data_IF_003174553094
#
_entry.id   IF_003174553094
#
_cell.length_a   1.000
_cell.length_b   1.000
_cell.length_c   1.000
_cell.angle_alpha   90.00
_cell.angle_beta   90.00
_cell.angle_gamma   90.00
#
_symmetry.space_group_name_H-M   'P 1'
#
loop_
_entity.id
_entity.type
_entity.pdbx_description
1 polymer ?
#
# COMPACT_ATOMS: atom_id res chain seq x y z
N UNK A 1 -40.66 -1.32 7.38
CA UNK A 1 -40.01 -1.39 8.49
C UNK A 1 -38.88 -2.93 8.74
N UNK A 2 -37.40 -2.52 8.47
CA UNK A 2 -36.35 -2.75 8.61
C UNK A 2 -35.97 -2.34 9.50
N UNK A 3 -35.38 -1.79 10.71
CA UNK A 3 -35.03 -1.29 11.59
C UNK A 3 -32.98 -2.01 12.24
N UNK A 4 -32.44 -2.12 11.09
CA UNK A 4 -31.31 -2.97 11.61
C UNK A 4 -30.82 -1.57 12.45
N UNK A 5 -30.18 -1.69 13.65
CA UNK A 5 -29.82 -0.64 14.40
C UNK A 5 -28.52 -0.16 14.45
N UNK A 6 -28.80 0.80 13.91
CA UNK A 6 -27.18 2.29 14.24
C UNK A 6 -26.92 2.23 15.69
N UNK A 7 -26.15 0.98 15.78
CA UNK A 7 -25.13 1.41 17.46
C UNK A 7 -24.00 1.76 16.96
N UNK A 8 -23.71 2.51 16.84
CA UNK A 8 -22.87 3.47 16.63
C UNK A 8 -22.39 3.45 18.01
N UNK A 9 -21.29 2.65 19.28
CA UNK A 9 -20.98 3.52 20.37
C UNK A 9 -20.15 4.56 20.09
N UNK A 10 -20.18 5.31 19.84
CA UNK A 10 -18.95 6.51 20.28
C UNK A 10 -18.41 6.30 21.23
N UNK A 11 -18.10 5.43 21.45
CA UNK A 11 -16.42 5.45 22.37
C UNK A 11 -16.17 7.11 22.35
N UNK A 12 -15.81 7.81 23.42
CA UNK A 12 -15.22 9.26 23.31
C UNK A 12 -13.69 9.21 22.75
N UNK A 13 -13.27 9.67 21.94
CA UNK A 13 -12.04 9.19 21.22
C UNK A 13 -11.68 11.14 22.14
N UNK A 14 -10.72 11.08 22.69
CA UNK A 14 -9.63 12.04 23.19
C UNK A 14 -8.49 12.19 21.96
N UNK A 15 -8.25 11.34 21.26
CA UNK A 15 -7.77 11.60 20.37
C UNK A 15 -7.58 12.74 19.08
N UNK A 16 -7.33 13.79 19.50
CA UNK A 16 -6.56 15.18 18.45
C UNK A 16 -6.43 14.67 16.98
N UNK A 17 -6.09 13.51 16.79
CA UNK A 17 -5.34 13.20 15.14
C UNK A 17 -6.18 12.01 14.82
N UNK A 18 -7.38 11.93 14.37
CA UNK A 18 -7.96 10.54 13.84
C UNK A 18 -7.27 10.50 12.75
N UNK A 19 -6.54 8.28 12.49
CA UNK A 19 -6.27 8.11 11.27
C UNK A 19 -6.96 6.91 11.65
N UNK A 20 -7.13 6.64 9.57
CA UNK A 20 -8.30 5.57 9.63
C UNK A 20 -7.72 4.70 8.93
N UNK A 21 -7.77 3.47 8.97
CA UNK A 21 -7.17 2.70 8.23
C UNK A 21 -8.02 1.68 7.73
N UNK A 22 -8.61 1.32 6.09
CA UNK A 22 -9.95 1.32 5.26
C UNK A 22 -9.88 -0.16 4.85
N UNK A 23 -10.24 -0.90 4.36
CA UNK A 23 -10.24 -2.09 3.69
C UNK A 23 -11.88 -2.76 3.33
N UNK A 24 -11.76 -3.20 2.01
CA UNK A 24 -13.05 -4.05 1.62
C UNK A 24 -13.02 -5.03 1.24
N UNK A 25 -13.31 -6.29 2.01
CA UNK A 25 -13.56 -7.38 1.67
C UNK A 25 -14.99 -8.09 0.85
N UNK A 26 -14.11 -8.66 0.20
CA UNK A 26 -15.56 -9.06 -0.93
C UNK A 26 -15.82 -10.62 -0.48
N UNK A 27 -17.13 -11.36 -0.53
CA UNK A 27 -17.55 -12.35 -0.46
C UNK A 27 -17.06 -13.73 -1.11
N UNK A 28 -16.45 -13.61 -2.29
CA UNK A 28 -16.02 -14.18 -3.62
C UNK A 28 -15.03 -13.62 -4.15
N UNK A 29 -14.42 -14.35 -5.02
CA UNK A 29 -13.34 -13.90 -5.99
C UNK A 29 -13.90 -13.39 -7.33
N UNK A 30 -13.46 -11.76 -7.99
CA UNK A 30 -13.40 -11.59 -9.18
C UNK A 30 -15.04 -11.23 -9.28
N UNK A 31 -15.66 -10.95 -10.49
CA UNK A 31 -16.86 -10.42 -11.13
C UNK A 31 -17.89 -10.77 -10.18
N UNK A 32 -17.90 -12.08 -9.32
CA UNK A 32 -19.02 -12.90 -8.92
C UNK A 32 -19.19 -12.16 -7.66
N UNK A 33 -18.58 -11.62 -7.38
CA UNK A 33 -18.95 -11.40 -5.68
C UNK A 33 -20.50 -10.43 -5.28
N UNK A 34 -21.04 -10.71 -4.48
CA UNK A 34 -22.08 -10.04 -3.77
C UNK A 34 -22.15 -9.53 -3.33
N UNK A 35 -21.76 -9.70 -2.06
CA UNK A 35 -21.48 -8.74 -1.15
C UNK A 35 -19.85 -8.08 -0.80
N UNK A 36 -19.65 -7.19 -0.41
CA UNK A 36 -18.66 -6.34 -0.23
C UNK A 36 -18.68 -5.77 1.42
N UNK A 37 -17.86 -6.07 2.32
CA UNK A 37 -17.73 -5.70 3.80
C UNK A 37 -16.95 -4.67 3.77
N UNK A 38 -16.73 -3.40 4.46
CA UNK A 38 -15.98 -2.40 4.41
C UNK A 38 -15.88 -2.05 5.98
N UNK A 39 -14.46 -2.31 6.42
CA UNK A 39 -13.93 -2.26 7.27
C UNK A 39 -13.26 -0.78 8.02
N UNK A 40 -14.14 0.14 8.94
CA UNK A 40 -12.66 0.82 9.10
C UNK A 40 -12.42 0.83 10.74
N UNK A 41 -10.97 1.29 10.80
CA UNK A 41 -10.70 0.67 12.25
C UNK A 41 -9.36 2.07 12.68
N UNK A 42 -9.51 2.57 13.59
CA UNK A 42 -8.70 3.71 14.14
C UNK A 42 -7.54 3.56 14.30
N UNK A 43 -6.06 3.76 14.53
CA UNK A 43 -4.65 2.56 14.52
C UNK A 43 -4.07 3.42 15.39
N UNK A 44 -4.60 4.63 16.50
CA UNK A 44 -4.34 4.46 17.98
C UNK A 44 -4.83 3.33 18.77
N UNK A 45 -6.33 3.57 18.77
CA UNK A 45 -6.80 2.99 20.12
C UNK A 45 -7.07 1.77 19.76
N UNK A 46 -7.15 1.44 18.04
CA UNK A 46 -7.12 -0.38 17.23
C UNK A 46 -8.65 -0.82 17.06
N UNK A 47 -9.58 0.66 17.77
CA UNK A 47 -11.43 0.46 17.35
C UNK A 47 -11.66 0.54 16.27
N UNK A 48 -12.96 -0.72 16.01
CA UNK A 48 -13.40 -0.48 14.73
C UNK A 48 -14.12 0.46 14.89
N UNK A 49 -14.16 1.54 14.18
CA UNK A 49 -15.25 3.12 14.22
C UNK A 49 -16.28 2.53 13.23
N UNK A 50 -16.14 1.80 11.78
CA UNK A 50 -17.22 1.73 11.01
C UNK A 50 -16.94 0.19 9.81
N UNK A 51 -18.13 -0.31 10.39
CA UNK A 51 -18.57 -1.74 9.58
C UNK A 51 -19.40 -1.00 8.91
N UNK A 52 -19.75 -1.27 7.43
CA UNK A 52 -20.78 -1.39 6.61
C UNK A 52 -20.62 -2.63 5.41
N UNK A 53 -21.90 -2.94 5.24
CA UNK A 53 -21.57 -4.15 4.06
C UNK A 53 -23.03 -3.69 2.87
N UNK A 54 -22.54 -3.90 2.18
CA UNK A 54 -23.43 -3.55 0.77
C UNK A 54 -23.66 -4.56 -0.36
N UNK A 55 -24.78 -4.64 -1.12
CA UNK A 55 -24.80 -6.27 -2.20
C UNK A 55 -25.28 -4.89 -2.86
N UNK A 56 -24.20 -5.92 -3.69
CA UNK A 56 -24.03 -5.34 -5.57
C UNK A 56 -25.00 -5.17 -6.58
N UNK A 57 -26.90 -5.81 -5.74
CA UNK A 57 -28.00 -5.54 -6.58
C UNK A 57 -28.28 -4.06 -6.11
N UNK A 58 -28.12 -3.24 -5.35
CA UNK A 58 -28.39 -1.91 -5.04
C UNK A 58 -27.27 -1.11 -6.16
N UNK A 59 -26.75 -1.41 -6.87
CA UNK A 59 -25.71 -0.42 -7.92
C UNK A 59 -25.39 -1.36 -9.38
N UNK A 60 -26.45 -1.52 -9.66
CA UNK A 60 -26.29 -2.43 -11.16
C UNK A 60 -26.09 -3.43 -11.52
N UNK A 61 -25.38 -4.43 -9.92
CA UNK A 61 -24.63 -5.71 -10.63
C UNK A 61 -23.29 -5.49 -10.69
N UNK A 62 -22.34 -4.21 -10.79
CA UNK A 62 -21.42 -4.65 -11.15
C UNK A 62 -20.54 -4.85 -9.63
N UNK A 63 -19.86 -5.58 -9.03
CA UNK A 63 -19.37 -6.08 -8.24
C UNK A 63 -17.52 -5.02 -7.83
N UNK A 64 -17.09 -4.31 -9.17
CA UNK A 64 -16.10 -3.68 -9.52
C UNK A 64 -16.12 -2.24 -8.78
N UNK A 65 -17.59 -2.13 -8.60
CA UNK A 65 -17.47 -0.48 -7.93
C UNK A 65 -17.81 -0.48 -6.34
N UNK A 66 -18.02 -1.81 -5.89
CA UNK A 66 -18.99 -2.09 -4.71
C UNK A 66 -17.86 -1.60 -3.65
N UNK A 67 -16.71 -1.45 -3.09
CA UNK A 67 -15.50 -1.42 -2.34
C UNK A 67 -15.73 -0.27 -2.39
N UNK A 68 -15.78 0.85 -3.49
CA UNK A 68 -15.61 2.10 -3.46
C UNK A 68 -17.05 2.62 -3.02
N UNK A 69 -18.41 2.22 -3.18
CA UNK A 69 -19.24 2.32 -2.83
C UNK A 69 -19.82 2.07 -1.00
N UNK A 70 -18.64 0.97 -0.77
CA UNK A 70 -18.58 0.96 0.62
C UNK A 70 -17.57 1.97 1.38
N UNK A 71 -16.62 2.34 0.68
CA UNK A 71 -16.06 3.59 1.53
C UNK A 71 -16.40 4.84 1.32
N UNK A 72 -17.35 5.43 0.36
CA UNK A 72 -18.01 6.52 0.22
C UNK A 72 -19.09 6.45 1.70
N UNK A 73 -19.92 5.16 1.47
CA UNK A 73 -20.84 5.24 2.63
C UNK A 73 -20.12 5.67 3.80
N UNK A 74 -18.99 4.48 4.16
CA UNK A 74 -18.51 4.70 5.56
C UNK A 74 -17.93 6.55 5.29
N UNK A 75 -16.62 6.84 4.72
CA UNK A 75 -16.63 8.14 4.50
C UNK A 75 -17.50 9.50 4.97
N UNK A 76 -18.44 8.96 4.54
CA UNK A 76 -20.04 10.28 4.07
C UNK A 76 -20.33 10.23 5.40
N UNK A 77 -20.32 9.12 6.04
CA UNK A 77 -20.57 8.70 7.88
C UNK A 77 -19.81 9.62 8.56
N UNK A 78 -18.52 8.93 8.93
CA UNK A 78 -18.06 9.36 9.69
C UNK A 78 -17.28 10.84 9.54
N UNK A 79 -17.14 11.42 8.40
CA UNK A 79 -16.57 12.68 8.70
C UNK A 79 -17.40 13.99 9.63
N UNK A 80 -18.92 13.35 9.66
CA UNK A 80 -19.88 14.28 10.27
C UNK A 80 -19.59 13.83 11.81
N UNK A 81 -18.49 12.81 12.44
CA UNK A 81 -18.46 12.46 13.74
C UNK A 81 -17.16 12.15 14.07
N UNK A 82 -16.37 12.19 13.52
CA UNK A 82 -14.43 12.03 13.61
C UNK A 82 -13.98 12.93 12.67
N UNK A 83 -12.87 13.85 13.85
CA UNK A 83 -11.87 15.03 12.76
C UNK A 83 -10.94 13.89 11.79
N UNK A 84 -11.06 13.51 11.06
CA UNK A 84 -10.65 12.41 10.68
C UNK A 84 -9.24 13.41 9.72
N UNK A 85 -7.74 12.60 10.03
CA UNK A 85 -6.65 13.71 9.20
C UNK A 85 -6.06 12.64 7.95
N UNK A 86 -5.90 11.43 8.67
CA UNK A 86 -5.65 10.73 7.12
C UNK A 86 -6.70 9.33 7.68
N UNK A 87 -6.33 9.38 6.25
CA UNK A 87 -6.96 7.56 5.30
C UNK A 87 -6.39 6.67 4.66
N UNK A 88 -5.73 5.51 5.67
CA UNK A 88 -4.71 4.49 4.66
C UNK A 88 -5.56 3.42 4.34
N UNK A 89 -5.79 3.09 2.65
CA UNK A 89 -6.21 2.13 2.15
C UNK A 89 -5.00 0.94 1.22
N UNK A 90 -5.51 0.36 0.70
CA UNK A 90 -5.28 -0.34 -0.57
C UNK A 90 -5.16 0.58 -1.23
N UNK A 91 -3.87 0.13 -2.61
CA UNK A 91 -3.43 1.26 -3.64
C UNK A 91 -4.90 0.44 -4.77
N UNK A 92 -6.41 0.86 -4.36
CA UNK A 92 -7.15 1.26 -5.78
C UNK A 92 -7.80 2.57 -5.86
N UNK A 93 -7.79 2.46 -7.31
CA UNK A 93 -7.62 3.67 -8.01
C UNK A 93 -8.84 4.51 -8.35
N UNK A 94 -9.96 3.81 -7.49
CA UNK A 94 -11.41 4.34 -7.26
C UNK A 94 -11.28 5.17 -6.45
N UNK A 95 -10.85 4.54 -4.89
CA UNK A 95 -11.08 5.47 -4.00
C UNK A 95 -10.04 6.70 -3.97
N UNK A 96 -8.46 6.11 -4.71
CA UNK A 96 -7.76 6.92 -4.72
C UNK A 96 -8.03 8.42 -5.51
N UNK A 97 -8.76 8.10 -6.44
CA UNK A 97 -9.21 9.29 -7.15
C UNK A 97 -10.66 10.21 -6.51
N UNK A 98 -11.14 9.45 -5.73
CA UNK A 98 -11.93 10.19 -4.35
C UNK A 98 -11.39 11.14 -3.57
N UNK A 99 -10.38 10.69 -3.01
CA UNK A 99 -9.06 11.45 -2.05
C UNK A 99 -7.88 11.90 -2.71
N UNK A 100 -8.36 12.38 -3.96
CA UNK A 100 -7.24 13.30 -4.37
C UNK A 100 -7.60 14.58 -4.57
N UNK A 101 -6.71 14.99 -3.80
CA UNK A 101 -6.90 16.74 -3.38
C UNK A 101 -7.29 18.20 -4.04
N UNK A 102 -6.75 17.89 -5.45
CA UNK A 102 -7.64 18.86 -6.34
C UNK A 102 -8.67 18.65 -6.93
N UNK A 103 -9.02 17.04 -7.11
CA UNK A 103 -10.44 16.60 -7.90
C UNK A 103 -11.30 15.79 -7.61
N UNK A 104 -10.72 15.54 -6.29
CA UNK A 104 -11.52 14.72 -5.48
C UNK A 104 -12.65 15.06 -5.09
N UNK A 105 -13.70 13.59 -4.78
CA UNK A 105 -14.86 14.09 -4.03
C UNK A 105 -14.65 15.15 -2.49
N UNK A 106 -13.68 14.45 -1.69
CA UNK A 106 -13.97 14.69 -0.24
C UNK A 106 -12.27 15.73 -0.73
N UNK A 107 -11.82 16.49 -1.85
CA UNK A 107 -10.93 17.62 -1.26
C UNK A 107 -11.22 18.75 -0.47
N UNK A 108 -12.28 19.03 -0.45
CA UNK A 108 -12.88 19.86 0.94
C UNK A 108 -12.63 19.84 2.16
N UNK A 109 -12.39 18.30 2.43
CA UNK A 109 -11.76 17.87 3.79
C UNK A 109 -10.55 18.08 4.05
N UNK A 110 -9.13 18.11 2.94
CA UNK A 110 -8.13 18.21 3.39
C UNK A 110 -7.51 17.02 3.83
N UNK A 111 -7.91 15.53 3.21
CA UNK A 111 -7.65 14.34 4.28
C UNK A 111 -6.29 13.97 3.14
N UNK A 112 -5.54 13.38 3.94
CA UNK A 112 -4.46 12.80 3.63
C UNK A 112 -4.41 11.72 3.46
N UNK A 113 -4.02 11.50 2.42
CA UNK A 113 -4.22 9.89 1.73
C UNK A 113 -3.11 8.95 1.65
N UNK A 114 -2.87 7.93 2.80
CA UNK A 114 -1.52 7.21 2.76
C UNK A 114 -2.26 5.85 2.27
N UNK A 115 -1.03 5.18 1.83
CA UNK A 115 -0.91 3.50 0.92
C UNK A 115 -0.35 2.30 1.76
N UNK A 116 -1.36 1.45 1.71
CA UNK A 116 -0.92 0.53 2.42
C UNK A 116 1.11 -0.25 1.81
N UNK A 117 1.91 0.38 2.81
CA UNK A 117 3.28 -0.32 2.39
C UNK A 117 3.55 -1.62 2.50
N UNK A 118 2.75 -2.55 3.35
CA UNK A 118 2.69 -3.59 2.77
C UNK A 118 2.28 -4.78 1.31
N UNK A 119 1.40 -4.04 1.12
CA UNK A 119 0.17 -4.54 0.40
C UNK A 119 1.59 -3.99 -0.98
N UNK A 120 2.19 -2.72 -0.93
CA UNK A 120 3.07 -2.05 -2.04
C UNK A 120 4.41 -3.46 -2.27
N UNK A 121 4.74 -3.80 -1.12
CA UNK A 121 6.04 -4.23 -0.86
C UNK A 121 5.86 -6.15 -1.40
N UNK A 122 4.51 -6.63 -1.46
CA UNK A 122 3.67 -7.63 -1.64
C UNK A 122 3.61 -7.61 -3.92
N UNK A 123 3.36 -6.24 -4.09
CA UNK A 123 3.03 -6.52 -5.12
C UNK A 123 4.52 -5.93 -6.16
N UNK A 124 5.46 -5.68 -5.54
CA UNK A 124 7.13 -5.43 -5.72
C UNK A 124 7.50 -6.74 -5.95
N UNK A 125 7.81 -7.44 -5.10
CA UNK A 125 7.71 -9.04 -4.91
C UNK A 125 6.95 -9.76 -6.05
N UNK A 126 5.58 -9.62 -6.05
CA UNK A 126 5.01 -10.28 -7.58
C UNK A 126 5.62 -9.99 -8.91
N UNK A 127 5.63 -9.24 -9.08
CA UNK A 127 6.28 -8.30 -10.01
C UNK A 127 7.80 -8.83 -10.64
N UNK A 128 9.02 -8.87 -9.62
CA UNK A 128 10.00 -9.60 -9.78
C UNK A 128 9.57 -11.32 -10.22
N UNK A 129 8.63 -11.69 -9.79
CA UNK A 129 8.67 -12.82 -9.69
C UNK A 129 7.96 -13.43 -11.28
N UNK A 130 7.05 -12.62 -11.35
CA UNK A 130 6.61 -12.66 -12.83
C UNK A 130 7.20 -11.92 -14.04
N UNK A 131 8.41 -12.02 -13.61
CA UNK A 131 9.71 -12.09 -14.46
C UNK A 131 10.21 -12.78 -15.65
N UNK A 132 9.96 -12.44 -16.62
CA UNK A 132 10.45 -13.54 -17.81
C UNK A 132 11.21 -15.04 -17.57
N UNK A 133 10.59 -16.07 -17.89
CA UNK A 133 11.36 -17.38 -17.18
C UNK A 133 12.73 -17.58 -18.24
N UNK A 134 13.85 -17.91 -17.38
CA UNK A 134 15.23 -18.06 -17.90
C UNK A 134 16.40 -18.05 -17.14
N UNK A 135 17.82 -18.05 -17.29
CA UNK A 135 18.87 -17.98 -16.45
C UNK A 135 19.17 -17.02 -15.36
N UNK A 136 18.87 -15.65 -16.32
CA UNK A 136 18.31 -14.24 -15.32
C UNK A 136 16.80 -14.00 -14.39
N UNK A 137 16.33 -15.05 -14.46
CA UNK A 137 15.21 -15.04 -13.88
C UNK A 137 15.68 -15.71 -12.47
N UNK A 138 15.89 -16.76 -12.74
CA UNK A 138 17.20 -17.27 -11.46
C UNK A 138 17.94 -16.54 -10.83
N UNK A 139 18.95 -15.94 -11.27
CA UNK A 139 19.73 -14.66 -10.69
C UNK A 139 18.62 -13.44 -9.73
N UNK A 140 18.00 -12.92 -10.42
CA UNK A 140 16.72 -12.11 -10.19
C UNK A 140 16.37 -12.53 -8.73
N UNK A 141 15.83 -13.52 -8.88
CA UNK A 141 15.27 -14.61 -7.72
C UNK A 141 15.80 -14.74 -6.53
N UNK A 142 16.95 -14.25 -6.65
CA UNK A 142 18.21 -14.48 -5.54
C UNK A 142 18.18 -13.11 -4.69
N UNK A 143 17.87 -12.02 -5.17
CA UNK A 143 17.57 -10.91 -4.50
C UNK A 143 16.05 -10.71 -4.39
N UNK A 144 14.99 -11.16 -5.18
CA UNK A 144 13.66 -10.57 -4.91
C UNK A 144 13.51 -10.48 -3.37
N UNK A 145 13.69 -11.09 -2.18
CA UNK A 145 13.37 -10.90 -0.96
C UNK A 145 14.69 -9.43 -0.27
N UNK A 146 15.75 -9.47 -0.96
CA UNK A 146 16.53 -7.50 -0.66
C UNK A 146 15.86 -6.79 -0.94
N UNK A 147 15.52 -6.81 -2.55
CA UNK A 147 14.83 -5.41 -3.10
C UNK A 147 13.36 -5.71 -2.15
N UNK A 148 12.82 -6.27 -1.60
CA UNK A 148 11.09 -6.33 -0.93
C UNK A 148 11.58 -5.45 -0.02
N UNK A 149 12.92 -6.10 0.90
CA UNK A 149 13.06 -5.30 1.93
C UNK A 149 13.46 -4.19 2.22
N UNK A 150 14.73 -3.33 0.64
CA UNK A 150 15.28 -2.44 0.37
C UNK A 150 14.03 -1.61 0.55
N UNK A 151 12.79 -1.89 0.04
CA UNK A 151 11.93 -0.57 -0.78
C UNK A 151 10.81 -0.88 0.99
N UNK A 152 10.73 -1.67 1.71
CA UNK A 152 10.23 -1.43 3.05
C UNK A 152 11.18 -0.56 3.91
N UNK A 153 12.60 -0.64 3.83
CA UNK A 153 13.64 0.55 4.40
C UNK A 153 13.80 1.85 3.71
N UNK A 154 13.39 1.97 2.56
CA UNK A 154 13.09 3.14 1.69
C UNK A 154 12.01 4.29 2.53
N UNK A 155 10.95 3.29 1.90
CA UNK A 155 9.26 3.74 2.86
C UNK A 155 9.61 4.43 4.52
N UNK A 156 10.41 3.29 5.12
CA UNK A 156 10.56 3.59 6.62
C UNK A 156 11.73 4.75 6.93
N UNK A 157 12.65 5.32 5.90
CA UNK A 157 13.87 6.04 6.52
C UNK A 157 13.28 7.19 5.65
N UNK A 158 12.94 7.68 4.36
CA UNK A 158 12.40 8.58 3.70
C UNK A 158 11.58 9.24 4.45
N UNK A 159 12.14 10.93 4.43
CA UNK A 159 11.00 11.84 5.15
C UNK A 159 10.37 12.36 3.50
N UNK A 160 11.19 12.54 2.26
CA UNK A 160 10.91 13.02 1.59
C UNK A 160 10.81 12.18 0.24
N UNK A 161 10.41 12.32 -0.56
CA UNK A 161 10.12 11.74 -2.15
C UNK A 161 11.73 11.65 -2.48
N UNK A 162 12.35 12.74 -2.84
CA UNK A 162 13.60 13.14 -3.12
C UNK A 162 14.91 12.03 -2.50
N UNK A 163 14.63 11.77 -0.84
CA UNK A 163 15.25 11.35 -0.27
C UNK A 163 14.70 9.21 -0.39
N UNK A 164 13.74 9.21 -0.78
CA UNK A 164 12.87 8.13 -0.94
C UNK A 164 13.82 7.77 -2.65
N UNK A 165 13.83 8.53 -3.84
CA UNK A 165 14.41 8.03 -4.87
C UNK A 165 15.77 7.83 -5.01
N UNK A 166 16.51 8.54 -4.05
CA UNK A 166 18.08 8.37 -4.41
C UNK A 166 17.74 7.04 -3.37
N UNK A 167 17.34 6.50 -2.72
CA UNK A 167 17.30 5.25 -1.66
C UNK A 167 17.33 3.94 -2.68
N UNK A 168 16.30 4.36 -3.09
CA UNK A 168 15.00 3.19 -3.77
C UNK A 168 16.42 3.43 -5.30
N UNK A 169 16.72 4.16 -5.89
CA UNK A 169 17.64 3.75 -6.89
C UNK A 169 18.92 3.45 -6.79
N UNK A 170 19.58 3.54 -5.09
CA UNK A 170 20.46 2.36 -5.08
C UNK A 170 20.35 1.49 -5.27
N UNK A 171 19.48 0.31 -5.13
CA UNK A 171 19.40 -1.08 -4.97
C UNK A 171 19.87 -1.18 -6.54
N UNK A 172 20.17 -0.55 -7.39
CA UNK A 172 20.39 -1.39 -9.04
C UNK A 172 22.04 -0.88 -9.16
N UNK A 173 22.36 -0.27 -8.00
CA UNK A 173 24.06 -0.05 -7.87
C UNK A 173 24.09 -1.43 -7.06
N UNK A 174 23.56 -1.68 -5.93
CA UNK A 174 23.49 -2.52 -4.60
C UNK A 174 23.86 -4.10 -4.94
N UNK A 175 22.74 -4.09 -6.29
CA UNK A 175 23.02 -6.31 -6.65
C UNK A 175 24.13 -6.21 -8.10
N UNK A 176 24.52 -4.81 -7.95
CA UNK A 176 25.70 -5.05 -9.40
C UNK A 176 27.28 -5.04 -8.20
N UNK A 177 27.54 -5.10 -6.76
CA UNK A 177 28.01 -4.93 -6.03
C UNK A 177 28.80 -3.63 -6.04
N UNK A 178 28.06 -2.44 -6.69
CA UNK A 178 28.23 -1.04 -6.49
C UNK A 178 27.92 -0.71 -5.36
N UNK A 179 28.74 -0.32 -4.50
CA UNK A 179 28.13 0.34 -3.58
C UNK A 179 28.28 2.01 -3.12
N UNK A 180 28.92 2.49 -4.18
CA UNK A 180 29.26 3.83 -4.33
C UNK A 180 29.21 4.55 -5.71
N UNK A 181 28.24 5.55 -5.79
CA UNK A 181 28.12 6.20 -7.00
C UNK A 181 27.61 7.69 -6.86
N UNK A 182 28.05 8.40 -8.01
CA UNK A 182 27.97 9.56 -8.06
C UNK A 182 27.20 10.40 -7.24
N UNK A 183 25.76 9.93 -6.70
CA UNK A 183 24.60 10.41 -5.94
C UNK A 183 24.15 9.54 -4.71
N UNK A 184 25.30 9.20 -4.31
CA UNK A 184 24.90 8.55 -3.14
C UNK A 184 25.93 6.87 -2.88
N UNK A 185 25.47 6.33 -1.92
CA UNK A 185 26.72 5.00 -1.33
C UNK A 185 25.76 4.05 -0.21
N UNK A 186 25.29 2.70 -0.59
CA UNK A 186 24.85 2.27 0.73
C UNK A 186 25.12 2.28 2.09
N UNK A 187 23.73 2.14 2.44
CA UNK A 187 23.71 2.66 4.19
C UNK A 187 23.87 1.49 5.11
N UNK A 188 24.64 0.73 4.85
CA UNK A 188 25.51 -0.55 5.89
C UNK A 188 27.05 -0.79 5.99
N UNK A 189 27.42 -1.35 6.97
CA UNK A 189 29.00 -1.71 7.35
C UNK A 189 29.07 -2.52 5.94
N UNK A 190 30.49 -2.74 5.94
CA UNK A 190 31.33 -3.83 4.92
C UNK A 190 30.39 -5.33 4.82
N UNK A 191 29.64 -5.80 4.58
CA UNK A 191 28.73 -7.32 4.52
C UNK A 191 30.29 -8.31 4.16
N UNK A 192 30.31 -9.14 5.30
CA UNK A 192 31.40 -10.12 4.98
C UNK A 192 31.47 -10.99 3.87
N UNK A 193 32.55 -11.13 3.25
CA UNK A 193 32.53 -11.64 1.81
C UNK A 193 32.21 -13.32 1.92
N UNK A 194 32.17 -13.34 3.20
CA UNK A 194 31.83 -14.93 3.63
C UNK A 194 30.29 -15.21 3.28
N UNK A 195 29.43 -14.33 3.62
CA UNK A 195 27.91 -13.73 3.43
C UNK A 195 27.45 -13.87 1.82
N UNK A 196 28.42 -13.63 1.08
CA UNK A 196 27.79 -13.10 -0.10
C UNK A 196 27.67 -14.20 -1.03
N UNK A 197 27.03 -15.41 -1.03
CA UNK A 197 25.90 -16.41 -1.87
C UNK A 197 25.60 -16.17 -3.25
N UNK A 198 25.04 -14.93 -3.13
CA UNK A 198 23.91 -14.52 -4.41
C UNK A 198 24.88 -13.91 -5.45
N UNK A 199 24.46 -14.65 -6.80
CA UNK A 199 25.14 -14.16 -7.85
C UNK A 199 24.45 -12.75 -8.34
N UNK A 200 25.55 -11.85 -8.64
CA UNK A 200 25.40 -10.91 -8.90
C UNK A 200 24.73 -10.65 -10.23
N UNK A 201 23.93 -8.96 -10.05
CA UNK A 201 23.11 -9.32 -11.57
C UNK A 201 24.20 -8.24 -12.36
N UNK A 202 24.08 -9.18 -13.55
CA UNK A 202 25.17 -8.45 -15.04
C UNK A 202 24.58 -6.66 -15.55
N UNK A 203 25.22 -6.01 -15.66
CA UNK A 203 24.77 -4.49 -16.13
C UNK A 203 24.60 -4.89 -17.58
N UNK A 204 23.28 -4.51 -17.79
CA UNK A 204 22.66 -4.75 -19.43
C UNK A 204 22.34 -5.81 -19.47
N UNK A 205 22.09 -7.13 -18.18
CA UNK A 205 21.36 -8.19 -18.59
C UNK A 205 19.59 -8.51 -18.39
N UNK A 206 19.23 -9.15 -18.84
CA UNK A 206 17.33 -9.65 -18.71
C UNK A 206 16.84 -8.81 -17.36
N UNK A 207 17.59 -9.83 -16.53
CA UNK A 207 17.44 -9.12 -14.79
C UNK A 207 17.36 -7.93 -14.87
N UNK A 208 18.79 -6.76 -15.07
CA UNK A 208 19.13 -5.60 -14.48
C UNK A 208 17.98 -5.07 -15.21
N UNK A 209 17.79 -5.34 -16.77
CA UNK A 209 16.23 -4.55 -17.14
C UNK A 209 14.84 -4.63 -16.62
N UNK A 210 14.58 -5.59 -16.64
CA UNK A 210 13.58 -6.13 -15.92
C UNK A 210 13.49 -5.02 -14.54
N UNK A 211 14.55 -5.66 -13.70
CA UNK A 211 14.60 -4.11 -12.63
C UNK A 211 14.48 -3.01 -12.50
N UNK A 212 15.05 -2.90 -13.29
CA UNK A 212 15.11 -1.37 -13.97
C UNK A 212 13.65 -0.75 -13.95
N UNK A 213 13.30 -1.39 -15.04
CA UNK A 213 11.94 -1.41 -15.53
C UNK A 213 10.62 -0.61 -14.46
N UNK A 214 11.11 -1.96 -13.57
CA UNK A 214 10.14 -2.03 -11.82
C UNK A 214 10.58 -0.69 -11.29
N UNK A 215 12.01 -0.77 -10.91
CA UNK A 215 13.05 0.46 -9.70
C UNK A 215 12.01 2.38 -10.80
N UNK A 216 12.56 1.96 -11.53
CA UNK A 216 12.75 3.31 -12.73
C UNK A 216 11.20 3.92 -13.17
N UNK A 217 10.27 3.07 -12.73
CA UNK A 217 8.88 3.10 -13.30
C UNK A 217 7.86 4.55 -12.71
N UNK A 218 8.16 5.26 -13.40
CA UNK A 218 7.80 6.90 -13.79
C UNK A 218 6.12 6.99 -13.05
N UNK A 219 5.33 6.37 -13.52
CA UNK A 219 3.81 6.05 -13.00
C UNK A 219 3.63 6.05 -11.38
N UNK A 220 4.03 4.94 -11.16
CA UNK A 220 4.36 4.20 -9.70
C UNK A 220 5.19 5.11 -8.46
N UNK A 221 6.59 6.02 -9.08
CA UNK A 221 7.31 6.93 -8.57
C UNK A 221 6.30 8.19 -7.92
N UNK A 222 5.26 8.30 -8.89
CA UNK A 222 4.65 9.87 -8.58
C UNK A 222 3.70 9.38 -7.58
N UNK A 223 3.27 7.85 -6.89
CA UNK A 223 2.60 7.52 -5.53
C UNK A 223 3.46 7.54 -4.84
N UNK A 224 4.87 7.59 -4.88
CA UNK A 224 5.36 7.37 -3.46
C UNK A 224 5.00 8.20 -1.92
N UNK A 225 4.83 9.21 -2.21
CA UNK A 225 4.41 10.37 -1.18
C UNK A 225 3.67 9.19 0.00
N UNK A 226 2.52 8.97 -0.87
CA UNK A 226 1.32 8.02 0.16
C UNK A 226 2.19 7.03 0.72
N UNK A 227 3.42 6.50 0.61
CA UNK A 227 3.85 4.98 1.11
C UNK A 227 5.31 5.62 2.25
N UNK A 228 5.58 7.29 2.01
CA UNK A 228 6.60 7.94 2.92
C UNK A 228 5.79 7.58 4.66
N UNK A 229 5.13 7.70 4.44
CA UNK A 229 4.03 7.77 5.79
C UNK A 229 4.53 6.46 6.70
N UNK A 230 4.73 5.57 5.84
CA UNK A 230 4.73 3.88 6.40
C UNK A 230 3.39 3.59 7.27
N UNK A 231 2.53 3.58 6.83
CA UNK A 231 1.17 3.12 7.33
C UNK A 231 1.07 1.47 6.59
N UNK A 232 0.30 0.56 7.28
CA UNK A 232 -0.28 -0.15 6.88
C UNK A 232 -1.63 -0.85 7.43
N UNK A 233 -2.45 -1.36 6.90
CA UNK A 233 -3.59 -2.01 6.88
C UNK A 233 -3.80 -3.57 7.80
N UNK A 234 -2.91 -3.89 8.18
CA UNK A 234 -2.15 -4.97 9.26
C UNK A 234 -3.08 -5.65 10.23
N UNK A 235 -3.96 -4.31 10.87
CA UNK A 235 -4.44 -4.88 11.67
C UNK A 235 -6.10 -5.22 11.11
N UNK A 236 -6.49 -4.44 10.41
CA UNK A 236 -7.92 -5.02 9.91
C UNK A 236 -7.63 -6.28 9.40
N UNK A 237 -7.21 -7.01 8.59
CA UNK A 237 -6.02 -8.20 8.65
C UNK A 237 -6.26 -9.67 9.60
N UNK A 238 -5.82 -8.79 10.55
CA UNK A 238 -6.05 -9.47 12.00
C UNK A 238 -7.47 -9.63 12.50
N UNK A 239 -8.60 -8.67 12.13
CA UNK A 239 -9.54 -8.51 12.68
C UNK A 239 -10.29 -9.73 12.13
N UNK A 240 -9.87 -9.64 10.60
CA UNK A 240 -10.93 -10.32 9.99
C UNK A 240 -10.72 -11.84 9.52
N UNK A 241 -9.34 -12.28 10.49
CA UNK A 241 -9.19 -13.89 10.60
C UNK A 241 -10.38 -14.08 11.74
N UNK A 242 -10.59 -13.31 12.45
CA UNK A 242 -11.73 -14.11 13.95
C UNK A 242 -13.40 -14.16 13.85
N UNK A 243 -13.59 -12.67 12.31
CA UNK A 243 -14.73 -13.28 11.86
C UNK A 243 -14.80 -13.12 10.68
#
# INVERSE_FOLDING_TARGET
MCHFGKQITLLYFSCIFSLLSGDGRMDSPGHCAQFCTYTMIEHETRDIVHIVREDKRRFGRNSVILEKVCFESTIDCLLNEIPIKEVVTDAHRQISALLDPVRGKYKDWSLTHSLDVWHASKNIGRKLREAPKGKEHTVLMHWVKDIVNHFWYCCQRASTVEQFKMLWHGVLHHVRNEHTWATGFCEHEPLDDSSQDKPWIQQGSAAHQTLNAIVLNKRWLKDVKKYITFRTTSDLESFRTIF
#
